data_IF_064435912404
#
_entry.id   IF_064435912404
#
_cell.length_a   1.000
_cell.length_b   1.000
_cell.length_c   1.000
_cell.angle_alpha   90.00
_cell.angle_beta   90.00
_cell.angle_gamma   90.00
#
_symmetry.space_group_name_H-M   'P 1'
#
loop_
_entity.id
_entity.type
_entity.pdbx_description
1 polymer ?
#
# COMPACT_ATOMS: atom_id res chain seq x y z
N UNK A 1 -20.04 14.91 -20.74
CA UNK A 1 -19.81 16.48 -20.38
C UNK A 1 -19.70 17.54 -21.22
N UNK A 2 -20.39 18.97 -20.45
CA UNK A 2 -20.52 19.67 -22.33
C UNK A 2 -19.12 20.18 -22.39
N UNK A 3 -18.93 20.25 -23.65
CA UNK A 3 -17.37 21.64 -24.05
C UNK A 3 -18.25 22.61 -24.05
N UNK A 4 -17.13 23.90 -23.91
CA UNK A 4 -17.26 25.24 -23.86
C UNK A 4 -16.63 25.32 -25.59
N UNK A 5 -17.53 25.84 -26.14
CA UNK A 5 -17.58 26.26 -27.68
C UNK A 5 -17.89 28.07 -27.65
N UNK A 6 -17.46 28.58 -26.77
CA UNK A 6 -17.81 30.01 -26.42
C UNK A 6 -16.35 30.56 -27.13
N UNK A 7 -16.23 32.08 -27.93
CA UNK A 7 -15.22 32.68 -27.82
C UNK A 7 -14.58 32.83 -26.47
N UNK A 8 -15.36 33.15 -25.90
CA UNK A 8 -14.45 33.07 -24.48
C UNK A 8 -15.03 32.15 -23.26
N UNK A 9 -13.69 31.36 -23.21
CA UNK A 9 -13.68 30.02 -21.87
C UNK A 9 -13.06 30.55 -20.76
N UNK A 10 -13.46 30.25 -19.44
CA UNK A 10 -13.40 30.46 -18.31
C UNK A 10 -13.35 29.22 -17.33
N UNK A 11 -12.15 29.16 -16.58
CA UNK A 11 -12.27 28.39 -15.57
C UNK A 11 -12.73 29.09 -14.35
N UNK A 12 -13.43 27.53 -13.53
CA UNK A 12 -14.04 28.56 -11.82
C UNK A 12 -15.50 28.30 -12.22
N UNK A 13 -16.28 29.32 -11.04
CA UNK A 13 -17.00 29.44 -10.86
C UNK A 13 -17.96 31.04 -12.10
N UNK A 14 -18.62 30.61 -12.15
CA UNK A 14 -19.43 31.97 -12.68
C UNK A 14 -20.69 31.77 -13.20
N UNK A 15 -21.94 32.15 -12.36
CA UNK A 15 -23.24 32.37 -11.87
C UNK A 15 -24.02 30.68 -11.28
N UNK A 16 -24.28 29.99 -12.23
CA UNK A 16 -24.86 28.71 -11.63
C UNK A 16 -23.93 27.81 -12.76
N UNK A 17 -23.00 28.10 -13.08
CA UNK A 17 -22.21 27.11 -14.03
C UNK A 17 -20.92 27.27 -13.58
N UNK A 18 -19.75 26.15 -13.44
CA UNK A 18 -18.25 25.81 -13.25
C UNK A 18 -17.63 25.30 -14.71
N UNK A 19 -16.90 26.17 -14.81
CA UNK A 19 -15.92 26.10 -15.99
C UNK A 19 -14.71 25.19 -15.01
N UNK A 20 -13.87 24.33 -16.17
CA UNK A 20 -13.04 23.43 -15.50
C UNK A 20 -12.21 22.77 -16.98
N UNK A 21 -11.01 22.52 -16.58
CA UNK A 21 -10.06 22.57 -18.49
C UNK A 21 -9.74 20.75 -17.76
N UNK A 22 -9.83 19.61 -18.77
CA UNK A 22 -9.57 18.59 -18.83
C UNK A 22 -8.93 18.39 -20.06
N UNK A 23 -7.52 17.50 -20.18
CA UNK A 23 -6.78 17.20 -20.85
C UNK A 23 -6.82 18.87 -22.40
N UNK A 24 -6.69 19.62 -21.81
CA UNK A 24 -6.59 20.81 -22.68
C UNK A 24 -7.80 21.43 -23.28
N UNK A 25 -8.62 21.15 -22.89
CA UNK A 25 -10.20 21.50 -23.48
C UNK A 25 -10.93 21.97 -21.99
N UNK A 26 -12.00 22.73 -22.46
CA UNK A 26 -12.54 23.63 -21.01
C UNK A 26 -14.46 22.95 -21.51
N UNK A 27 -14.52 22.39 -19.75
CA UNK A 27 -15.84 22.41 -19.99
C UNK A 27 -16.79 22.54 -18.88
N UNK A 28 -17.76 22.77 -19.04
CA UNK A 28 -18.94 23.49 -18.28
C UNK A 28 -19.32 22.16 -17.30
N UNK A 29 -20.13 22.62 -15.65
CA UNK A 29 -20.84 21.66 -15.49
C UNK A 29 -21.92 22.89 -14.58
N UNK A 30 -23.37 22.53 -14.70
CA UNK A 30 -24.20 23.40 -13.51
C UNK A 30 -23.96 22.68 -12.62
N UNK A 31 -24.14 24.39 -11.30
CA UNK A 31 -24.20 24.43 -9.66
C UNK A 31 -25.39 23.59 -9.66
N UNK A 32 -25.46 22.71 -8.67
CA UNK A 32 -26.39 21.89 -8.13
C UNK A 32 -26.99 22.85 -7.47
N UNK A 33 -28.18 23.43 -7.55
CA UNK A 33 -28.97 23.84 -6.26
C UNK A 33 -28.92 23.68 -4.86
N UNK A 34 -29.16 22.42 -4.85
CA UNK A 34 -28.94 21.67 -3.45
C UNK A 34 -27.53 20.53 -3.70
N UNK A 35 -26.62 20.61 -2.83
CA UNK A 35 -25.84 19.03 -2.71
C UNK A 35 -26.25 18.10 -1.45
N UNK A 36 -27.23 17.04 -2.18
CA UNK A 36 -27.64 16.22 -1.21
C UNK A 36 -26.15 14.69 -1.37
N UNK A 37 -25.98 15.34 -0.10
CA UNK A 37 -24.92 14.20 0.90
C UNK A 37 -25.72 13.10 1.13
N UNK A 38 -25.66 11.91 0.70
CA UNK A 38 -26.26 10.28 1.39
C UNK A 38 -25.09 9.87 2.23
N UNK A 39 -26.04 9.24 3.59
CA UNK A 39 -25.14 8.86 4.70
C UNK A 39 -23.74 8.25 4.38
N UNK A 40 -24.39 6.98 2.75
CA UNK A 40 -23.87 6.07 2.32
C UNK A 40 -22.04 7.06 1.62
N UNK A 41 -22.39 8.05 1.07
CA UNK A 41 -21.60 8.75 0.05
C UNK A 41 -20.55 9.79 1.53
N UNK A 42 -21.19 9.81 2.38
CA UNK A 42 -20.34 10.55 3.72
C UNK A 42 -19.96 8.95 4.25
N UNK A 43 -20.32 8.18 4.68
CA UNK A 43 -19.22 6.89 4.88
C UNK A 43 -18.26 6.51 3.78
N UNK A 44 -18.40 7.07 2.86
CA UNK A 44 -17.38 6.22 1.57
C UNK A 44 -16.38 7.38 1.54
N UNK A 45 -16.92 8.81 2.19
CA UNK A 45 -15.69 9.76 2.12
C UNK A 45 -14.65 10.01 3.25
N UNK A 46 -15.22 9.18 4.43
CA UNK A 46 -14.53 8.78 5.38
C UNK A 46 -13.30 8.01 4.73
N UNK A 47 -13.76 6.92 4.29
CA UNK A 47 -12.65 4.87 3.90
C UNK A 47 -11.50 6.13 2.88
N UNK A 48 -12.25 6.79 1.61
CA UNK A 48 -11.38 7.72 0.76
C UNK A 48 -10.57 8.66 1.54
N UNK A 49 -10.92 9.28 2.79
CA UNK A 49 -10.11 10.05 3.32
C UNK A 49 -8.55 8.91 4.19
N UNK A 50 -9.31 7.90 4.48
CA UNK A 50 -7.79 7.39 5.15
C UNK A 50 -7.11 6.50 3.71
N UNK A 51 -7.76 6.15 2.77
CA UNK A 51 -6.79 5.67 1.96
C UNK A 51 -5.74 7.00 1.50
N UNK A 52 -6.53 8.15 1.03
CA UNK A 52 -5.67 9.67 1.03
C UNK A 52 -4.58 10.19 1.44
N UNK A 53 -5.16 9.79 3.01
CA UNK A 53 -3.83 9.67 4.40
C UNK A 53 -2.58 8.96 4.11
N UNK A 54 -2.92 7.78 4.20
CA UNK A 54 -1.96 6.66 3.73
C UNK A 54 -1.24 6.99 2.53
N UNK A 55 -1.70 6.98 1.25
CA UNK A 55 -1.16 7.35 0.15
C UNK A 55 -0.08 8.63 0.05
N UNK A 56 -0.77 10.09 1.45
CA UNK A 56 0.25 10.90 1.31
C UNK A 56 1.19 10.41 2.42
N UNK A 57 1.44 9.85 3.10
CA UNK A 57 2.38 9.26 4.11
C UNK A 57 3.06 8.45 2.82
N UNK A 58 3.43 7.64 1.39
CA UNK A 58 3.71 7.00 1.13
C UNK A 58 4.46 7.90 0.37
N UNK A 59 4.16 8.97 -0.66
CA UNK A 59 4.52 10.08 -1.23
C UNK A 59 5.60 10.65 -0.58
N UNK A 60 5.33 11.09 0.77
CA UNK A 60 6.34 11.90 1.21
C UNK A 60 7.36 11.62 1.59
N UNK A 61 7.33 9.97 2.24
CA UNK A 61 8.39 9.14 2.76
C UNK A 61 9.81 9.17 1.46
N UNK A 62 9.04 9.06 0.20
CA UNK A 62 9.50 8.75 -0.90
C UNK A 62 10.66 10.15 -1.53
N UNK A 63 11.56 10.09 -1.58
CA UNK A 63 12.83 11.50 -1.89
C UNK A 63 12.59 11.00 -3.32
N UNK A 64 12.25 12.10 -4.37
CA UNK A 64 11.90 12.37 -5.64
C UNK A 64 10.99 11.32 -6.33
N UNK A 65 10.04 11.88 -5.93
CA UNK A 65 8.70 11.15 -6.70
C UNK A 65 8.23 12.40 -7.47
N UNK A 66 8.19 11.75 -8.94
CA UNK A 66 7.57 12.59 -9.92
C UNK A 66 6.53 13.53 -9.57
N UNK A 67 6.59 14.62 -9.48
CA UNK A 67 5.34 15.34 -9.52
C UNK A 67 4.18 15.44 -10.77
N UNK A 68 3.88 14.37 -10.89
CA UNK A 68 3.03 13.82 -12.06
C UNK A 68 1.09 13.97 -10.84
N UNK A 69 0.23 14.61 -11.23
CA UNK A 69 -0.86 14.17 -10.79
C UNK A 69 -1.48 12.93 -10.99
N UNK A 70 -0.87 12.52 -11.88
CA UNK A 70 -1.47 10.80 -12.43
C UNK A 70 -1.02 10.22 -11.56
N UNK A 71 0.17 9.98 -11.05
CA UNK A 71 0.61 9.00 -9.78
C UNK A 71 0.06 9.31 -8.98
N UNK A 72 -0.50 10.46 -8.47
CA UNK A 72 -1.22 10.27 -6.99
C UNK A 72 -2.67 9.89 -6.83
N UNK A 73 -3.07 9.89 -7.81
CA UNK A 73 -4.55 9.52 -8.46
C UNK A 73 -4.52 8.25 -8.24
N UNK A 74 -3.31 7.54 -9.08
CA UNK A 74 -3.21 5.77 -9.40
C UNK A 74 -2.94 5.48 -7.84
N UNK A 75 -1.97 6.26 -7.27
CA UNK A 75 -1.87 5.55 -5.71
C UNK A 75 -2.57 5.41 -4.66
N UNK A 76 -3.74 6.19 -5.01
CA UNK A 76 -4.52 6.67 -3.95
C UNK A 76 -5.73 5.22 -4.35
N UNK A 77 -5.99 5.31 -5.45
CA UNK A 77 -6.94 4.30 -6.41
C UNK A 77 -6.31 3.35 -5.66
N UNK A 78 -5.54 2.53 -5.79
CA UNK A 78 -4.87 1.23 -5.58
C UNK A 78 -4.85 1.09 -3.58
N UNK A 79 -4.85 2.20 -3.07
CA UNK A 79 -4.91 2.65 -1.19
C UNK A 79 -5.67 2.18 -1.06
N UNK A 80 -7.10 2.64 -2.14
CA UNK A 80 -8.57 2.61 -1.95
C UNK A 80 -9.27 0.93 -1.83
N UNK A 81 -8.91 0.38 -2.78
CA UNK A 81 -8.92 -1.28 -3.00
C UNK A 81 -8.24 -1.50 -1.64
N UNK A 82 -6.66 -1.40 -1.16
CA UNK A 82 -6.38 -1.54 0.06
C UNK A 82 -7.31 -1.64 1.44
N UNK A 83 -7.96 -0.49 1.42
CA UNK A 83 -8.75 -0.15 2.34
C UNK A 83 -10.30 -0.82 2.67
N UNK A 84 -10.54 -1.18 1.39
CA UNK A 84 -12.14 -1.36 0.88
C UNK A 84 -12.08 -2.66 1.15
N UNK A 85 -10.69 -3.84 0.69
CA UNK A 85 -10.28 -5.05 1.57
C UNK A 85 -10.28 -5.58 2.97
N UNK A 86 -11.24 -4.39 3.42
CA UNK A 86 -11.03 -4.85 5.29
C UNK A 86 -12.48 -5.15 4.85
N UNK A 87 -12.46 -6.24 5.48
CA UNK A 87 -14.04 -6.75 5.41
C UNK A 87 -14.42 -6.86 6.69
N UNK A 88 -13.64 -6.98 7.88
CA UNK A 88 -14.15 -7.14 9.09
C UNK A 88 -15.15 -5.98 9.75
N UNK A 89 -14.66 -4.26 9.38
CA UNK A 89 -15.20 -3.47 9.73
C UNK A 89 -16.35 -2.47 8.20
N UNK A 90 -17.50 -1.98 9.07
CA UNK A 90 -18.38 -1.54 8.61
C UNK A 90 -17.48 -0.23 7.37
N UNK A 91 -18.31 0.31 6.78
CA UNK A 91 -18.27 1.48 5.20
C UNK A 91 -18.00 2.54 6.30
N UNK A 92 -16.98 3.78 6.09
CA UNK A 92 -16.52 4.81 6.56
C UNK A 92 -15.75 4.05 7.69
N UNK A 93 -15.76 3.20 8.35
CA UNK A 93 -14.67 2.93 9.58
C UNK A 93 -13.31 1.98 9.19
N UNK A 94 -13.23 1.76 8.09
CA UNK A 94 -12.02 0.72 7.42
C UNK A 94 -10.89 1.16 7.68
N UNK A 95 -10.18 -0.02 7.59
CA UNK A 95 -8.54 0.47 8.44
C UNK A 95 -7.89 0.15 7.60
N UNK A 96 -6.61 0.40 6.90
CA UNK A 96 -5.44 0.02 6.19
C UNK A 96 -5.32 -1.19 6.67
N UNK A 97 -5.52 -2.47 6.68
CA UNK A 97 -5.13 -3.64 7.54
C UNK A 97 -3.35 -4.18 6.80
N UNK A 98 -2.75 -4.85 7.42
CA UNK A 98 -1.31 -5.19 6.78
C UNK A 98 -1.60 -6.09 5.47
N UNK A 99 -2.63 -7.02 5.56
CA UNK A 99 -2.63 -8.06 5.15
C UNK A 99 -2.73 -7.88 3.89
N UNK A 100 -3.76 -6.52 3.60
CA UNK A 100 -4.12 -6.04 2.63
C UNK A 100 -3.12 -5.10 1.36
N UNK A 101 -1.92 -4.71 2.34
CA UNK A 101 -1.05 -3.95 1.69
C UNK A 101 -0.11 -4.76 0.49
N UNK A 102 -0.26 -5.95 0.56
CA UNK A 102 -0.25 -7.05 -0.63
C UNK A 102 -0.65 -6.53 -2.31
N UNK A 103 -2.21 -6.16 -1.74
CA UNK A 103 -2.50 -5.15 -3.14
C UNK A 103 -1.61 -4.09 -3.80
N UNK A 104 -0.30 -3.22 -3.14
CA UNK A 104 0.49 -2.56 -3.51
C UNK A 104 1.72 -2.75 -4.18
N UNK A 105 2.07 -4.69 -4.57
CA UNK A 105 2.90 -5.36 -5.19
C UNK A 105 2.66 -5.17 -6.70
N UNK A 106 3.80 -4.46 -7.27
CA UNK A 106 4.10 -4.14 -8.91
C UNK A 106 3.25 -2.62 -8.65
N UNK A 107 3.02 -2.22 -7.76
CA UNK A 107 2.85 -0.66 -8.16
C UNK A 107 4.12 0.05 -8.47
N UNK A 108 4.08 0.37 -9.68
CA UNK A 108 4.66 1.77 -10.23
C UNK A 108 4.39 2.95 -9.80
N UNK A 109 5.30 3.85 -9.71
CA UNK A 109 4.97 5.33 -9.60
C UNK A 109 5.18 5.99 -11.22
N UNK A 110 6.04 5.53 -11.39
CA UNK A 110 6.24 5.84 -13.03
C UNK A 110 5.50 5.18 -14.05
N UNK A 111 4.36 5.79 -14.99
CA UNK A 111 3.88 5.18 -16.06
C UNK A 111 5.15 4.45 -17.59
N UNK A 112 5.88 5.61 -17.17
CA UNK A 112 6.53 4.82 -18.56
C UNK A 112 8.06 4.04 -18.36
N UNK A 113 8.27 4.92 -16.91
CA UNK A 113 9.58 3.60 -16.75
C UNK A 113 9.15 2.68 -15.64
N UNK A 114 9.38 1.24 -15.85
CA UNK A 114 9.38 0.02 -14.75
C UNK A 114 10.69 -0.35 -14.64
N UNK A 115 11.04 -0.50 -13.47
CA UNK A 115 12.38 -1.62 -13.11
C UNK A 115 11.90 -2.92 -13.71
N UNK A 116 12.32 -3.34 -14.63
CA UNK A 116 11.93 -4.78 -14.92
C UNK A 116 12.74 -5.85 -14.63
N UNK A 117 14.06 -5.48 -13.73
CA UNK A 117 14.88 -6.37 -13.20
C UNK A 117 14.76 -7.40 -12.39
N UNK A 118 15.54 -8.49 -12.58
CA UNK A 118 15.58 -9.38 -12.02
C UNK A 118 16.15 -8.82 -10.51
N UNK A 119 15.44 -9.57 -9.36
CA UNK A 119 15.69 -9.17 -7.88
C UNK A 119 15.55 -10.03 -6.91
N UNK A 120 16.53 -10.31 -6.15
CA UNK A 120 16.11 -11.29 -4.88
C UNK A 120 15.94 -10.55 -3.41
N UNK A 121 14.95 -11.41 -3.03
CA UNK A 121 14.92 -11.09 -1.28
C UNK A 121 15.38 -11.67 -0.57
N UNK A 122 16.27 -12.02 0.13
CA UNK A 122 16.73 -12.86 0.57
C UNK A 122 16.81 -12.82 2.26
N UNK A 123 16.92 -13.48 3.21
CA UNK A 123 16.96 -13.48 4.89
C UNK A 123 18.41 -13.93 5.11
N UNK A 124 19.31 -13.20 5.98
CA UNK A 124 20.45 -13.70 6.39
C UNK A 124 20.36 -14.24 7.92
N UNK A 125 20.86 -14.97 8.25
CA UNK A 125 20.87 -15.83 9.70
C UNK A 125 20.33 -15.21 10.81
N UNK A 126 20.83 -13.52 10.63
CA UNK A 126 19.92 -12.70 11.74
C UNK A 126 19.15 -11.90 11.36
N UNK A 127 17.92 -12.63 10.21
CA UNK A 127 16.84 -12.27 10.18
C UNK A 127 16.84 -10.87 9.34
N UNK A 128 17.78 -10.22 8.77
CA UNK A 128 17.69 -8.96 8.11
C UNK A 128 17.34 -9.34 6.87
N UNK A 129 16.58 -8.77 6.01
CA UNK A 129 16.69 -8.81 4.20
C UNK A 129 17.26 -7.80 3.74
N UNK A 130 17.96 -9.27 2.95
CA UNK A 130 19.04 -8.81 1.83
C UNK A 130 17.97 -8.77 0.48
N UNK A 131 18.16 -7.39 -0.11
CA UNK A 131 17.32 -7.34 -1.34
C UNK A 131 18.74 -7.30 -2.73
N UNK A 132 19.12 -8.34 -3.02
CA UNK A 132 19.71 -8.59 -4.00
C UNK A 132 19.53 -7.90 -5.63
N UNK A 133 19.93 -6.75 -6.10
CA UNK A 133 19.84 -6.02 -7.06
C UNK A 133 20.99 -5.78 -8.13
N UNK A 134 20.70 -5.51 -9.38
CA UNK A 134 21.64 -5.11 -10.11
C UNK A 134 22.32 -3.57 -9.92
N UNK A 135 23.92 -3.76 -10.18
CA UNK A 135 24.46 -2.64 -9.69
C UNK A 135 23.72 -1.06 -10.33
N UNK A 136 23.54 -0.08 -9.87
CA UNK A 136 23.18 1.22 -10.07
C UNK A 136 21.09 0.79 -9.53
N UNK A 137 20.81 0.38 -9.10
CA UNK A 137 19.66 0.28 -8.53
C UNK A 137 19.89 0.18 -6.41
N UNK A 138 19.11 0.91 -6.01
CA UNK A 138 18.77 1.25 -4.96
C UNK A 138 17.51 0.68 -4.42
N UNK A 139 18.03 -0.20 -2.89
CA UNK A 139 16.26 -0.57 -2.44
C UNK A 139 15.95 0.73 -1.23
N UNK A 140 15.11 0.58 -0.84
CA UNK A 140 14.50 1.02 0.25
C UNK A 140 13.05 0.78 1.11
N UNK A 141 13.36 0.46 1.96
CA UNK A 141 12.20 0.06 3.27
C UNK A 141 11.44 1.43 3.97
N UNK A 142 10.27 0.94 3.44
CA UNK A 142 9.10 2.19 3.91
C UNK A 142 8.21 1.67 5.01
N UNK A 143 7.91 2.16 6.04
CA UNK A 143 7.56 1.63 7.47
C UNK A 143 6.24 2.17 6.89
N UNK A 144 4.68 1.98 7.15
CA UNK A 144 3.64 2.39 7.25
C UNK A 144 3.23 3.80 8.02
N UNK A 145 4.37 4.07 8.77
CA UNK A 145 4.38 5.40 9.42
C UNK A 145 5.14 6.18 9.16
N UNK A 146 5.41 5.81 7.46
CA UNK A 146 6.58 7.00 6.93
C UNK A 146 8.19 6.72 7.08
N UNK A 147 8.47 5.97 7.83
CA UNK A 147 9.69 5.97 8.09
C UNK A 147 10.66 5.72 7.08
N UNK A 148 11.03 6.33 5.97
CA UNK A 148 12.24 5.55 5.00
C UNK A 148 13.59 5.43 5.30
N UNK A 149 13.86 3.72 5.25
CA UNK A 149 15.16 3.44 6.11
C UNK A 149 15.96 3.19 4.11
N UNK A 150 17.14 3.62 3.80
CA UNK A 150 18.01 3.26 2.83
C UNK A 150 18.69 1.98 2.90
N UNK A 151 18.78 0.78 2.17
CA UNK A 151 19.71 -0.42 2.33
C UNK A 151 20.70 0.09 1.88
N UNK A 152 22.00 -0.04 3.16
CA UNK A 152 23.42 -0.07 2.33
C UNK A 152 23.39 -1.09 2.26
N UNK A 153 23.66 -1.45 0.55
CA UNK A 153 24.20 -2.49 0.17
C UNK A 153 23.20 -3.85 -0.09
N UNK A 154 21.98 -3.32 -0.03
CA UNK A 154 20.70 -3.78 -0.40
C UNK A 154 19.97 -4.55 1.35
N UNK A 155 20.97 -4.15 2.21
CA UNK A 155 20.62 -4.86 3.70
C UNK A 155 20.08 -4.24 4.53
N UNK A 156 18.82 -4.61 5.00
CA UNK A 156 17.65 -3.91 5.33
C UNK A 156 17.24 -4.75 7.16
N UNK A 157 17.53 -4.04 8.01
CA UNK A 157 18.10 -4.13 9.23
C UNK A 157 16.50 -5.09 10.06
N UNK A 158 16.64 -6.47 10.64
CA UNK A 158 15.41 -6.76 11.25
C UNK A 158 14.51 -5.88 12.13
N UNK A 159 15.38 -5.38 12.95
CA UNK A 159 15.01 -4.24 13.63
C UNK A 159 13.90 -3.25 12.99
N UNK A 160 13.75 -3.33 11.82
CA UNK A 160 13.29 -2.24 11.25
C UNK A 160 11.86 -3.06 10.21
N UNK A 161 11.32 -4.39 11.07
CA UNK A 161 10.44 -5.60 10.29
C UNK A 161 9.70 -5.40 11.86
N UNK A 162 9.36 -3.98 12.43
CA UNK A 162 8.06 -4.51 13.61
C UNK A 162 6.65 -3.90 12.71
N UNK A 163 6.65 -3.04 12.28
CA UNK A 163 5.50 -3.07 11.34
C UNK A 163 5.28 -3.39 9.44
N UNK A 164 4.22 -3.51 9.08
CA UNK A 164 4.24 -3.70 7.56
C UNK A 164 5.21 -3.13 6.81
N UNK A 165 6.02 -3.37 6.30
CA UNK A 165 6.76 -2.39 5.24
C UNK A 165 7.19 -2.61 4.03
N UNK A 166 7.10 -2.11 3.17
CA UNK A 166 7.26 -1.95 1.69
C UNK A 166 8.43 -1.88 1.37
N UNK A 167 8.88 -2.58 0.20
CA UNK A 167 10.26 -2.92 -0.49
C UNK A 167 10.05 -2.05 -1.73
N UNK A 168 10.98 -1.29 -1.54
CA UNK A 168 10.96 -0.17 -3.07
C UNK A 168 12.16 -0.03 -3.69
N UNK A 169 12.19 -0.43 -4.96
CA UNK A 169 13.14 -0.23 -5.72
C UNK A 169 13.34 1.37 -6.44
N UNK A 170 14.85 1.52 -6.49
CA UNK A 170 14.68 3.10 -7.35
C UNK A 170 15.83 3.00 -8.59
N UNK A 171 15.84 3.16 -9.88
CA UNK A 171 16.84 3.21 -11.12
C UNK A 171 16.78 4.59 -11.35
N UNK A 172 17.40 5.14 -11.49
CA UNK A 172 17.24 6.97 -11.57
C UNK A 172 16.02 7.69 -11.47
N UNK A 173 14.89 7.75 -12.14
CA UNK A 173 13.87 8.50 -11.94
C UNK A 173 12.96 7.05 -11.75
N UNK A 174 12.81 5.97 -12.17
CA UNK A 174 11.87 4.65 -11.89
C UNK A 174 11.93 4.33 -10.65
N UNK A 175 10.79 4.31 -10.20
CA UNK A 175 10.21 3.78 -8.57
C UNK A 175 9.39 2.94 -8.59
N UNK A 176 9.41 1.50 -8.27
CA UNK A 176 7.99 0.20 -7.83
C UNK A 176 8.66 -0.08 -6.32
N UNK A 177 6.84 -0.75 -6.44
CA UNK A 177 6.63 -0.68 -5.15
C UNK A 177 7.05 -2.56 -5.69
N UNK A 178 8.42 -3.31 -5.03
CA UNK A 178 8.50 -4.88 -5.45
C UNK A 178 8.21 -5.97 -4.69
N UNK A 179 7.45 -5.72 -3.18
CA UNK A 179 7.23 -5.97 -2.31
C UNK A 179 6.85 -5.92 -0.89
N UNK A 180 6.04 -6.60 -0.01
CA UNK A 180 5.39 -5.91 0.95
C UNK A 180 5.74 -7.17 2.31
N UNK A 181 6.69 -6.93 3.04
CA UNK A 181 6.85 -7.63 4.15
C UNK A 181 5.78 -7.39 5.41
N UNK A 182 5.57 -8.70 6.28
CA UNK A 182 4.80 -8.81 7.45
C UNK A 182 5.86 -9.04 8.05
N UNK A 183 5.57 -8.39 9.42
CA UNK A 183 6.77 -9.28 10.98
C UNK A 183 5.97 -10.61 11.19
N UNK A 184 4.93 -11.02 10.92
CA UNK A 184 4.24 -12.30 11.43
C UNK A 184 4.50 -13.37 10.06
N UNK A 185 5.17 -13.31 8.82
CA UNK A 185 5.08 -13.94 7.64
C UNK A 185 6.33 -14.45 7.93
N UNK A 186 7.69 -14.52 8.24
CA UNK A 186 8.61 -14.91 7.86
C UNK A 186 9.11 -15.86 8.89
N UNK A 187 8.32 -17.03 8.65
CA UNK A 187 9.08 -18.41 9.28
C UNK A 187 9.88 -18.43 8.35
N UNK A 188 11.27 -19.31 8.64
CA UNK A 188 12.29 -19.67 7.84
C UNK A 188 11.96 -20.74 7.17
N UNK A 189 11.83 -20.75 6.11
CA UNK A 189 12.03 -22.17 5.05
C UNK A 189 13.22 -22.16 5.15
N UNK A 190 13.39 -23.60 6.20
CA UNK A 190 14.60 -24.15 5.88
C UNK A 190 15.30 -24.36 4.52
N UNK A 191 16.34 -24.17 3.84
CA UNK A 191 16.94 -24.71 3.23
C UNK A 191 16.40 -26.26 3.19
N UNK A 192 16.07 -26.69 2.02
CA UNK A 192 15.86 -28.26 1.71
C UNK A 192 16.89 -29.09 1.83
N UNK A 193 17.84 -29.10 2.35
CA UNK A 193 19.34 -29.66 2.24
C UNK A 193 19.05 -31.51 2.07
N UNK A 194 19.45 -31.92 0.60
CA UNK A 194 19.01 -33.39 0.17
C UNK A 194 20.06 -34.13 0.95
N UNK A 195 19.46 -34.72 1.57
CA UNK A 195 20.12 -35.57 2.18
C UNK A 195 19.19 -36.75 2.13
N UNK A 196 19.12 -38.13 1.56
CA UNK A 196 19.07 -39.12 1.39
C UNK A 196 18.19 -39.91 2.63
N UNK A 197 17.06 -40.37 2.09
CA UNK A 197 16.25 -41.19 2.69
C UNK A 197 17.01 -42.63 3.43
N UNK A 198 16.62 -42.29 5.00
CA UNK A 198 16.29 -43.49 5.72
C UNK A 198 14.94 -43.54 6.59
N UNK A 199 14.09 -44.36 5.94
CA UNK A 199 12.73 -44.74 6.75
C UNK A 199 13.45 -45.13 8.27
N UNK A 200 12.80 -44.46 9.22
CA UNK A 200 12.33 -45.45 10.17
C UNK A 200 11.05 -44.95 11.03
N UNK A 201 10.23 -45.89 11.22
CA UNK A 201 8.71 -45.88 11.92
C UNK A 201 8.14 -45.69 12.98
N UNK A 202 7.42 -44.62 13.72
CA UNK A 202 6.93 -44.41 14.97
C UNK A 202 7.25 -43.22 15.65
N UNK A 203 6.61 -42.24 15.60
CA UNK A 203 6.11 -41.52 16.81
C UNK A 203 5.19 -40.54 16.03
N UNK A 204 4.05 -40.58 16.97
CA UNK A 204 2.97 -39.92 16.44
C UNK A 204 2.89 -38.60 16.95
N UNK A 205 2.62 -37.82 17.17
CA UNK A 205 2.37 -36.29 17.07
C UNK A 205 1.02 -36.07 17.17
N UNK A 206 0.89 -35.99 19.12
CA UNK A 206 -0.70 -35.41 19.53
C UNK A 206 -0.81 -33.81 19.57
N UNK A 207 -1.50 -33.13 18.97
CA UNK A 207 -1.58 -31.84 18.64
C UNK A 207 -2.89 -31.79 20.50
N UNK A 208 -1.87 -30.34 20.84
CA UNK A 208 -2.60 -30.36 22.50
C UNK A 208 -3.09 -28.96 22.12
N UNK A 209 -4.28 -28.83 21.88
CA UNK A 209 -4.93 -27.17 21.46
C UNK A 209 -5.16 -26.57 22.82
N UNK A 210 -4.45 -25.44 23.04
CA UNK A 210 -4.51 -24.67 24.17
C UNK A 210 -6.21 -24.42 25.01
N UNK A 211 -6.45 -24.59 26.26
CA UNK A 211 -7.74 -24.03 26.17
C UNK A 211 -7.58 -22.57 27.36
N UNK A 212 -8.54 -22.26 26.09
CA UNK A 212 -8.92 -20.51 26.48
C UNK A 212 -9.52 -20.13 27.69
N UNK A 213 -8.96 -20.26 28.94
CA UNK A 213 -10.07 -19.91 30.31
C UNK A 213 -10.78 -18.40 30.16
N UNK A 214 -12.04 -18.57 30.12
CA UNK A 214 -13.26 -17.46 30.50
C UNK A 214 -13.25 -16.93 31.89
N UNK A 215 -12.98 -15.61 31.93
CA UNK A 215 -12.83 -15.24 33.34
C UNK A 215 -14.16 -14.75 33.29
N UNK A 216 -15.42 -15.40 34.18
CA UNK A 216 -16.00 -14.40 35.46
C UNK A 216 -16.81 -13.32 35.10
N UNK A 217 -18.57 -13.93 34.93
CA UNK A 217 -19.97 -12.92 35.45
C UNK A 217 -19.61 -11.63 35.90
N UNK A 218 -20.98 -10.61 36.20
CA UNK A 218 -20.80 -9.74 36.64
C UNK A 218 -21.57 -9.87 37.73
N UNK A 219 -21.19 -8.87 38.72
CA UNK A 219 -21.59 -8.75 39.73
C UNK A 219 -23.46 -7.81 40.04
N UNK A 220 -24.09 -8.81 40.60
CA UNK A 220 -25.60 -8.23 40.92
C UNK A 220 -25.69 -7.80 42.32
N UNK A 221 -25.97 -6.82 42.59
CA UNK A 221 -27.06 -6.16 42.97
C UNK A 221 -26.67 -4.74 43.82
#
# INVERSE_FOLDING_TARGET
MPLQTHIFTYTGKFGDTIGYKLNGKHFLKALPAKVRRTPTSCLAAKDFGRASRQAKIIRHALPNLPNDYTCTNRLNKVMIEVVNADNTRAKGYKHVLPANLTKLKGFHFNRSKSISTPYAIDKDEQGNIRVKTEPGIKAFALTMNGELKTAEEGIIPNSTILEPTLIILQQGEAMDIIDVLFPQCYVVKEPKFKRTWTLSPHHRYSFRIPRYQSKSSPPTR
#
